data_IF_968523295547
#
_entry.id   IF_968523295547
#
_cell.length_a   1.000
_cell.length_b   1.000
_cell.length_c   1.000
_cell.angle_alpha   90.00
_cell.angle_beta   90.00
_cell.angle_gamma   90.00
#
_symmetry.space_group_name_H-M   'P 1'
#
loop_
_entity.id
_entity.type
_entity.pdbx_description
1 polymer ?
#
# COMPACT_ATOMS: atom_id res chain seq x y z
N UNK A 1 -16.68 36.45 -6.19
CA UNK A 1 -16.00 34.88 -6.11
C UNK A 1 -16.19 34.86 -4.64
N UNK A 2 -16.77 34.12 -3.96
CA UNK A 2 -16.21 33.38 -2.50
C UNK A 2 -15.41 32.71 -2.09
N UNK A 3 -14.58 33.15 -1.26
CA UNK A 3 -13.02 32.06 -0.85
C UNK A 3 -13.16 30.62 -1.18
N UNK A 4 -14.46 30.33 -0.51
CA UNK A 4 -14.68 28.76 -1.35
C UNK A 4 -14.67 28.22 -2.60
N UNK A 5 -15.17 29.25 -3.39
CA UNK A 5 -15.02 28.77 -4.66
C UNK A 5 -13.25 28.77 -5.48
N UNK A 6 -12.90 29.58 -4.75
CA UNK A 6 -11.49 30.17 -4.68
C UNK A 6 -10.63 28.65 -4.13
N UNK A 7 -10.99 28.67 -2.89
CA UNK A 7 -9.96 27.31 -2.47
C UNK A 7 -10.40 26.23 -3.38
N UNK A 8 -11.69 25.61 -3.67
CA UNK A 8 -11.94 24.73 -4.70
C UNK A 8 -11.47 24.19 -5.91
N UNK A 9 -11.38 25.56 -6.49
CA UNK A 9 -10.92 25.66 -8.31
C UNK A 9 -9.45 25.52 -8.18
N UNK A 10 -8.59 25.80 -6.13
CA UNK A 10 -7.08 25.59 -6.15
C UNK A 10 -6.50 24.00 -6.33
N UNK A 11 -7.83 23.19 -5.34
CA UNK A 11 -7.64 21.94 -5.06
C UNK A 11 -7.65 21.39 -6.24
N UNK A 12 -8.66 20.96 -7.42
CA UNK A 12 -8.48 20.33 -8.34
C UNK A 12 -7.40 20.33 -9.34
N UNK A 13 -6.78 21.92 -9.03
CA UNK A 13 -5.88 22.21 -10.27
C UNK A 13 -4.44 21.40 -9.34
N UNK A 14 -4.08 21.55 -8.46
CA UNK A 14 -3.47 20.49 -7.26
C UNK A 14 -3.54 18.94 -7.79
N UNK A 15 -4.68 18.49 -7.82
CA UNK A 15 -4.62 17.27 -7.64
C UNK A 15 -4.26 16.94 -9.19
N UNK A 16 -4.79 17.43 -10.29
CA UNK A 16 -4.78 17.60 -11.87
C UNK A 16 -2.66 17.56 -11.44
N UNK A 17 -2.33 18.20 -10.52
CA UNK A 17 -0.74 18.68 -11.21
C UNK A 17 -0.64 17.31 -10.98
N UNK A 18 -0.72 17.21 -9.22
CA UNK A 18 -0.30 15.25 -8.77
C UNK A 18 0.01 14.74 -9.45
N UNK A 19 -1.45 14.53 -10.26
CA UNK A 19 -1.85 13.51 -11.03
C UNK A 19 -1.11 13.02 -12.53
N UNK A 20 -0.85 14.53 -13.04
CA UNK A 20 0.26 14.23 -14.01
C UNK A 20 1.82 13.55 -13.80
N UNK A 21 2.10 14.42 -12.64
CA UNK A 21 3.40 13.76 -11.95
C UNK A 21 3.57 11.95 -12.29
N UNK A 22 2.44 11.90 -11.34
CA UNK A 22 2.63 10.02 -10.88
C UNK A 22 2.42 9.62 -12.27
N UNK A 23 1.40 9.93 -13.07
CA UNK A 23 0.94 9.17 -14.97
C UNK A 23 2.30 9.29 -15.53
N UNK A 24 3.20 10.34 -15.33
CA UNK A 24 3.90 10.54 -16.22
C UNK A 24 5.18 9.72 -15.51
N UNK A 25 5.34 9.68 -14.03
CA UNK A 25 6.29 8.85 -13.66
C UNK A 25 6.94 7.54 -14.17
N UNK A 26 8.47 7.48 -14.68
CA UNK A 26 8.92 5.91 -14.59
C UNK A 26 8.62 5.18 -13.34
N UNK A 27 8.73 5.82 -12.41
CA UNK A 27 8.77 5.33 -10.69
C UNK A 27 7.22 4.69 -10.62
N UNK A 28 6.22 5.06 -10.78
CA UNK A 28 5.05 4.94 -10.94
C UNK A 28 4.31 3.76 -11.39
N UNK A 29 4.93 3.72 -13.21
CA UNK A 29 4.65 2.84 -13.98
C UNK A 29 5.25 1.77 -13.71
N UNK A 30 6.58 1.63 -12.61
CA UNK A 30 7.69 0.65 -12.71
C UNK A 30 7.17 -0.43 -11.33
N UNK A 31 6.55 0.65 -10.70
CA UNK A 31 6.11 -0.37 -9.53
C UNK A 31 4.82 -0.74 -9.55
N UNK A 32 3.92 -0.06 -10.16
CA UNK A 32 2.70 -0.75 -10.99
C UNK A 32 2.89 -1.92 -11.63
N UNK A 33 3.56 -1.53 -12.90
CA UNK A 33 3.92 -3.42 -13.80
C UNK A 33 4.68 -4.02 -12.51
N UNK A 34 5.39 -3.96 -11.62
CA UNK A 34 6.15 -4.67 -10.64
C UNK A 34 4.71 -5.51 -9.67
N UNK A 35 3.67 -4.97 -9.93
CA UNK A 35 2.66 -5.28 -8.79
C UNK A 35 1.96 -6.06 -9.61
N UNK A 36 1.60 -5.78 -10.97
CA UNK A 36 0.36 -6.39 -11.69
C UNK A 36 1.10 -7.50 -12.47
N UNK A 37 2.16 -7.25 -12.50
CA UNK A 37 2.83 -8.50 -13.25
C UNK A 37 3.95 -9.27 -12.46
N UNK A 38 4.19 -9.14 -11.37
CA UNK A 38 5.25 -9.60 -10.53
C UNK A 38 4.69 -10.16 -9.75
N UNK A 39 3.69 -10.21 -9.05
CA UNK A 39 2.47 -10.47 -7.78
C UNK A 39 1.76 -11.58 -8.44
N UNK A 40 0.92 -11.79 -9.29
CA UNK A 40 0.64 -12.83 -10.29
C UNK A 40 1.30 -13.76 -10.45
N UNK A 41 2.91 -13.61 -11.18
CA UNK A 41 3.86 -14.45 -11.82
C UNK A 41 4.47 -15.26 -10.38
N UNK A 42 4.61 -14.32 -9.34
CA UNK A 42 5.05 -15.21 -7.78
C UNK A 42 3.89 -16.35 -7.55
N UNK A 43 2.28 -15.88 -7.50
CA UNK A 43 1.27 -16.58 -7.08
C UNK A 43 1.21 -17.61 -8.10
N UNK A 44 0.95 -17.13 -9.39
CA UNK A 44 1.19 -18.87 -10.27
C UNK A 44 1.92 -19.84 -10.18
N UNK A 45 3.28 -19.20 -9.50
CA UNK A 45 4.27 -20.08 -9.30
C UNK A 45 4.42 -20.90 -8.33
N UNK A 46 3.60 -20.57 -7.15
CA UNK A 46 3.23 -20.79 -6.27
C UNK A 46 2.22 -22.51 -6.27
N UNK A 47 1.04 -22.09 -7.29
CA UNK A 47 -0.27 -22.99 -7.25
C UNK A 47 0.25 -23.93 -8.11
N UNK A 48 1.55 -23.57 -9.40
CA UNK A 48 2.06 -25.15 -9.98
C UNK A 48 3.09 -25.73 -8.53
N UNK A 49 3.73 -25.98 -8.03
CA UNK A 49 4.16 -25.83 -6.99
C UNK A 49 3.38 -26.77 -5.91
N UNK A 50 2.54 -26.56 -5.49
CA UNK A 50 1.11 -26.97 -4.21
C UNK A 50 0.64 -27.75 -5.42
N UNK A 51 0.24 -28.08 -6.74
CA UNK A 51 -0.24 -29.05 -7.86
C UNK A 51 1.02 -30.12 -7.87
N UNK A 52 1.86 -29.83 -7.39
CA UNK A 52 3.06 -31.41 -7.39
C UNK A 52 3.19 -31.53 -6.53
N UNK A 53 2.30 -30.90 -5.71
CA UNK A 53 2.72 -31.71 -3.82
C UNK A 53 4.03 -31.14 -3.20
N UNK A 54 4.49 -30.47 -3.57
CA UNK A 54 5.77 -29.21 -3.44
C UNK A 54 5.75 -29.11 -1.71
N UNK A 55 6.89 -30.37 -0.88
CA UNK A 55 6.82 -29.96 0.42
C UNK A 55 6.79 -29.27 1.32
N UNK A 56 7.97 -28.15 0.49
CA UNK A 56 8.23 -26.88 1.00
C UNK A 56 7.37 -25.85 1.15
N UNK A 57 7.20 -26.05 -0.35
CA UNK A 57 5.90 -25.13 -0.36
C UNK A 57 4.58 -24.97 0.22
N UNK A 58 3.68 -26.30 0.54
CA UNK A 58 3.03 -26.82 0.98
C UNK A 58 2.98 -26.51 2.54
N UNK A 59 4.14 -26.61 3.34
CA UNK A 59 4.03 -26.19 4.53
C UNK A 59 4.35 -24.68 4.56
N UNK A 60 4.91 -24.04 3.88
CA UNK A 60 4.61 -22.49 3.64
C UNK A 60 3.34 -21.94 3.65
N UNK A 61 2.95 -21.96 2.64
CA UNK A 61 1.59 -21.79 2.19
C UNK A 61 0.61 -21.77 3.18
N UNK A 62 0.34 -23.06 4.06
CA UNK A 62 -0.38 -23.27 4.87
C UNK A 62 -1.24 -24.56 4.76
N UNK A 63 -2.27 -24.96 5.03
CA UNK A 63 -3.52 -25.69 5.07
C UNK A 63 -4.37 -25.64 4.31
N UNK A 64 -4.73 -24.10 4.23
CA UNK A 64 -5.55 -23.30 3.87
C UNK A 64 -5.12 -23.23 1.84
N UNK A 65 -4.15 -23.46 1.89
CA UNK A 65 -3.67 -23.15 0.37
C UNK A 65 -3.91 -24.40 -0.71
N UNK A 66 -5.13 -24.83 -0.84
CA UNK A 66 -6.11 -25.83 -1.78
C UNK A 66 -5.69 -25.74 -3.19
N UNK A 67 -5.59 -26.29 -3.85
CA UNK A 67 -5.47 -26.19 -5.44
C UNK A 67 -6.99 -25.91 -6.19
N UNK A 68 -7.42 -24.54 -5.39
CA UNK A 68 -8.69 -24.20 -6.41
C UNK A 68 -9.01 -23.10 -6.16
N UNK A 69 -9.90 -22.33 -6.72
CA UNK A 69 -10.30 -20.54 -6.22
C UNK A 69 -9.96 -20.17 -5.03
N UNK A 70 -10.20 -20.92 -3.90
CA UNK A 70 -10.07 -20.46 -2.75
C UNK A 70 -9.00 -20.18 -2.29
N UNK A 71 -8.00 -21.38 -2.51
CA UNK A 71 -6.59 -21.35 -2.11
C UNK A 71 -5.33 -20.52 -3.01
N UNK A 72 -6.03 -20.62 -4.36
CA UNK A 72 -5.27 -18.87 -5.61
C UNK A 72 -5.67 -18.06 -4.82
N UNK A 73 -6.91 -17.47 -4.24
CA UNK A 73 -6.91 -16.43 -3.64
C UNK A 73 -6.53 -16.17 -2.42
N UNK A 74 -6.52 -17.49 -1.21
CA UNK A 74 -5.42 -17.70 -0.32
C UNK A 74 -4.48 -17.22 -0.11
N UNK A 75 -3.31 -17.77 -1.02
CA UNK A 75 -2.30 -17.64 -1.39
C UNK A 75 -1.89 -16.45 -1.55
N UNK A 76 -2.55 -15.58 -2.78
CA UNK A 76 -2.85 -14.37 -3.32
C UNK A 76 -2.48 -13.02 -2.41
N UNK A 77 -3.19 -13.29 -1.37
CA UNK A 77 -3.75 -12.31 -0.18
C UNK A 77 -2.39 -12.41 0.42
N UNK A 78 -1.44 -13.77 0.53
CA UNK A 78 -0.22 -13.34 1.53
C UNK A 78 0.85 -13.43 0.60
N UNK A 79 1.13 -12.95 -0.55
CA UNK A 79 1.96 -12.49 -1.42
C UNK A 79 1.86 -10.76 -1.48
N UNK A 80 0.75 -10.75 -1.93
CA UNK A 80 -0.11 -9.03 -1.83
C UNK A 80 0.37 -8.53 -0.55
N UNK A 81 -0.21 -9.01 0.39
CA UNK A 81 0.41 -8.38 1.90
C UNK A 81 1.75 -7.59 2.03
N UNK A 82 2.90 -8.32 1.40
CA UNK A 82 3.91 -7.74 1.83
C UNK A 82 4.30 -7.09 0.68
N UNK A 83 4.35 -7.50 -0.96
CA UNK A 83 4.24 -6.77 -1.76
C UNK A 83 3.92 -5.56 -2.15
N UNK A 84 2.32 -5.38 -1.69
CA UNK A 84 1.67 -4.51 -1.44
C UNK A 84 2.18 -2.90 -0.68
N UNK A 85 3.16 -3.58 0.78
CA UNK A 85 3.57 -2.47 1.50
C UNK A 85 4.81 -2.08 0.80
N UNK A 86 5.16 -2.88 0.28
CA UNK A 86 6.96 -2.54 -0.53
C UNK A 86 6.44 -1.65 -1.71
N UNK A 87 5.07 -1.77 -2.69
CA UNK A 87 5.10 -1.26 -3.84
C UNK A 87 4.11 0.13 -2.91
N UNK A 88 3.60 0.25 -2.55
CA UNK A 88 2.80 1.22 -1.89
C UNK A 88 3.59 2.15 -1.40
N UNK A 89 4.36 1.55 -0.84
CA UNK A 89 5.16 2.25 0.42
C UNK A 89 6.43 3.26 -0.53
N UNK A 90 7.08 2.38 -1.44
CA UNK A 90 8.03 3.08 -2.31
C UNK A 90 7.38 4.19 -2.76
N UNK A 91 5.91 4.05 -3.46
CA UNK A 91 5.26 5.06 -4.30
C UNK A 91 5.02 6.36 -3.23
N UNK A 92 4.31 5.80 -2.17
CA UNK A 92 4.32 7.31 -1.33
C UNK A 92 5.63 7.87 -0.67
N UNK A 93 6.89 6.74 -0.76
CA UNK A 93 7.85 7.60 -0.38
C UNK A 93 8.27 7.99 -1.70
N UNK A 94 8.53 8.20 -2.38
CA UNK A 94 8.49 8.77 -4.43
C UNK A 94 7.47 10.27 -4.05
N UNK A 95 6.50 10.08 -3.76
CA UNK A 95 5.71 11.07 -3.77
C UNK A 95 5.65 12.29 -2.79
N UNK A 96 6.46 11.86 -1.59
CA UNK A 96 7.11 13.08 -0.53
C UNK A 96 8.56 13.27 -1.28
N UNK A 97 9.28 12.51 -1.76
CA UNK A 97 10.66 12.71 -1.43
C UNK A 97 11.29 13.25 -3.18
N UNK A 98 10.13 13.20 -3.80
CA UNK A 98 10.42 13.83 -5.13
C UNK A 98 11.19 15.11 -5.60
N UNK A 99 10.15 16.26 -4.98
CA UNK A 99 10.57 17.69 -5.05
C UNK A 99 11.72 18.12 -4.31
N UNK A 100 12.28 17.03 -3.11
CA UNK A 100 13.65 17.66 -2.46
C UNK A 100 15.14 16.58 -3.67
N UNK A 101 14.57 15.65 -4.02
CA UNK A 101 15.66 14.78 -5.13
C UNK A 101 15.86 15.73 -6.34
N UNK A 102 14.75 16.13 -7.28
CA UNK A 102 14.54 17.36 -8.36
C UNK A 102 14.78 18.99 -7.84
N UNK A 103 15.53 18.90 -6.94
CA UNK A 103 15.80 20.44 -5.99
C UNK A 103 14.22 21.58 -6.62
N UNK A 104 13.33 21.05 -6.95
CA UNK A 104 12.01 22.00 -7.12
C UNK A 104 10.94 22.14 -5.91
N UNK A 105 11.50 21.82 -4.19
CA UNK A 105 11.07 22.16 -3.65
C UNK A 105 11.16 23.23 -2.85
N UNK A 106 11.84 24.33 -3.68
CA UNK A 106 11.99 26.10 -3.36
C UNK A 106 10.93 26.48 -4.08
N UNK A 107 11.09 26.44 -5.73
CA UNK A 107 10.15 26.55 -6.35
C UNK A 107 8.78 26.39 -6.13
N UNK A 108 8.49 25.60 -5.65
CA UNK A 108 6.65 25.28 -4.95
C UNK A 108 6.60 26.20 -3.79
N UNK A 109 8.03 26.27 -2.68
CA UNK A 109 7.63 27.16 -1.87
C UNK A 109 7.30 28.97 -2.17
N UNK A 110 7.58 29.37 -3.47
CA UNK A 110 7.65 30.73 -4.07
C UNK A 110 5.80 30.79 -4.56
N UNK A 111 5.04 29.72 -4.66
CA UNK A 111 4.23 29.63 -5.64
C UNK A 111 2.82 29.97 -4.52
N UNK A 112 1.81 30.96 -4.60
CA UNK A 112 1.35 31.80 -3.79
C UNK A 112 -0.09 30.50 -3.32
N UNK A 113 0.86 29.40 -3.65
CA UNK A 113 -0.65 28.12 -2.84
C UNK A 113 -0.30 27.78 -1.42
N UNK A 114 -1.31 27.64 -1.17
CA UNK A 114 -1.40 26.76 0.58
C UNK A 114 -0.86 25.58 0.27
N UNK A 115 0.52 25.10 1.16
CA UNK A 115 0.99 24.05 1.67
C UNK A 115 0.37 22.83 1.79
N UNK A 116 -1.00 23.18 2.52
CA UNK A 116 -1.92 22.39 2.87
C UNK A 116 -2.96 21.73 1.78
N UNK A 117 -2.91 22.54 0.87
CA UNK A 117 -3.78 22.37 -0.43
C UNK A 117 -2.80 21.49 -1.28
N UNK A 118 -1.51 21.37 -1.21
CA UNK A 118 -0.49 20.48 -1.96
C UNK A 118 -0.71 19.55 -1.09
N UNK A 119 -0.23 19.41 -0.24
CA UNK A 119 -0.69 17.82 0.80
C UNK A 119 -1.72 17.17 1.12
N UNK A 120 -2.64 17.67 0.89
CA UNK A 120 -4.12 16.89 0.75
C UNK A 120 -3.88 16.24 -1.06
N UNK A 121 -3.70 16.82 -1.59
CA UNK A 121 -3.50 17.09 -3.82
C UNK A 121 -2.53 15.69 -3.42
N UNK A 122 -1.55 15.54 -3.11
CA UNK A 122 -0.50 14.46 -2.81
C UNK A 122 -1.29 13.23 -2.53
N UNK A 123 -2.03 13.16 -1.02
CA UNK A 123 -2.99 12.23 -0.65
C UNK A 123 -3.82 11.63 -1.08
N UNK A 124 -4.84 12.45 -2.25
CA UNK A 124 -5.95 12.13 -2.69
C UNK A 124 -5.54 11.30 -3.90
N UNK A 125 -4.05 11.93 -5.14
CA UNK A 125 -3.75 11.38 -5.72
C UNK A 125 -3.44 9.69 -5.43
N UNK A 126 -2.47 9.50 -4.22
CA UNK A 126 -1.81 8.43 -3.60
C UNK A 126 -3.11 7.81 -3.64
N UNK A 127 -4.05 7.79 -2.50
CA UNK A 127 -5.21 7.08 -2.76
C UNK A 127 -5.44 6.57 -3.68
N UNK A 128 -5.89 7.33 -4.43
CA UNK A 128 -6.80 6.89 -5.99
C UNK A 128 -5.81 6.29 -6.67
N UNK A 129 -4.38 6.08 -6.88
CA UNK A 129 -3.34 5.27 -6.95
C UNK A 129 -3.29 4.03 -6.51
N UNK A 130 -3.16 4.04 -5.32
CA UNK A 130 -3.42 2.73 -4.57
C UNK A 130 -4.46 1.63 -4.88
N UNK A 131 -5.34 2.31 -4.78
CA UNK A 131 -6.73 1.92 -4.48
C UNK A 131 -7.08 1.39 -6.29
N UNK A 132 -7.12 2.13 -7.35
CA UNK A 132 -7.10 1.53 -8.65
C UNK A 132 -6.27 0.79 -8.91
N UNK A 133 -4.73 0.36 -8.66
CA UNK A 133 -3.54 -0.58 -8.98
C UNK A 133 -4.14 -2.22 -8.12
N UNK A 134 -4.67 -1.64 -6.96
CA UNK A 134 -4.82 -3.44 -5.87
C UNK A 134 -6.13 -3.39 -6.71
N UNK A 135 -7.57 -3.04 -6.95
CA UNK A 135 -8.26 -3.27 -8.04
C UNK A 135 -8.28 -3.84 -9.03
N UNK A 136 -7.07 -3.07 -10.08
CA UNK A 136 -6.95 -3.92 -11.26
C UNK A 136 -5.87 -4.96 -10.85
N UNK A 137 -5.26 -4.95 -9.27
CA UNK A 137 -4.53 -6.30 -9.00
C UNK A 137 -5.57 -7.57 -8.93
N UNK A 138 -6.46 -7.19 -8.67
CA UNK A 138 -7.77 -7.74 -7.70
C UNK A 138 -9.09 -8.76 -9.26
N UNK A 139 -8.74 -7.79 -10.03
CA UNK A 139 -9.43 -7.99 -11.79
C UNK A 139 -8.04 -8.90 -12.24
N UNK A 140 -7.33 -8.86 -11.92
CA UNK A 140 -5.75 -9.95 -12.99
C UNK A 140 -6.05 -10.98 -12.11
N UNK A 141 -5.89 -11.22 -11.40
CA UNK A 141 -6.06 -12.32 -10.11
C UNK A 141 -6.74 -13.26 -10.64
N UNK A 142 -8.68 -12.50 -11.02
CA UNK A 142 -9.75 -13.23 -11.30
C UNK A 142 -9.32 -13.90 -12.59
N UNK A 143 -9.08 -13.18 -13.61
CA UNK A 143 -8.91 -13.43 -14.83
C UNK A 143 -7.86 -14.76 -14.73
N UNK A 144 -6.82 -14.95 -14.32
CA UNK A 144 -5.93 -15.77 -13.47
C UNK A 144 -6.65 -17.03 -13.31
N UNK A 145 -7.11 -16.98 -12.41
CA UNK A 145 -8.07 -18.08 -11.64
C UNK A 145 -8.80 -18.55 -12.77
N UNK A 146 -9.74 -17.87 -13.76
CA UNK A 146 -10.76 -18.40 -14.76
C UNK A 146 -9.64 -18.98 -15.50
N UNK A 147 -9.08 -18.13 -15.99
CA UNK A 147 -7.65 -18.96 -17.46
C UNK A 147 -7.35 -20.44 -17.12
N UNK A 148 -6.63 -20.80 -15.51
CA UNK A 148 -6.59 -21.68 -15.14
C UNK A 148 -7.15 -23.01 -14.40
N UNK A 149 -8.80 -22.39 -14.43
CA UNK A 149 -10.29 -23.43 -14.34
C UNK A 149 -9.75 -23.75 -12.80
N UNK A 150 -9.26 -22.93 -11.66
CA UNK A 150 -8.92 -22.94 -10.47
C UNK A 150 -10.59 -22.98 -9.71
N UNK A 151 -11.42 -22.43 -10.55
CA UNK A 151 -12.99 -22.22 -10.28
C UNK A 151 -13.08 -20.75 -9.23
N UNK A 152 -14.34 -20.39 -9.03
CA UNK A 152 -14.47 -19.08 -8.68
C UNK A 152 -14.45 -19.28 -7.40
N UNK A 153 -13.40 -18.29 -7.01
CA UNK A 153 -13.26 -18.33 -5.36
C UNK A 153 -14.74 -17.68 -4.72
N UNK A 154 -14.79 -17.99 -3.23
CA UNK A 154 -16.13 -17.57 -2.60
C UNK A 154 -15.72 -16.18 -2.43
N UNK A 155 -17.13 -15.42 -2.34
CA UNK A 155 -17.15 -13.88 -1.78
C UNK A 155 -16.80 -13.30 -0.79
N UNK A 156 -16.50 -14.30 0.66
CA UNK A 156 -15.03 -14.40 1.88
C UNK A 156 -13.83 -13.84 0.94
N UNK A 157 -13.40 -14.83 0.30
CA UNK A 157 -12.24 -14.88 0.00
C UNK A 157 -11.72 -13.36 -1.39
N UNK A 158 -12.72 -13.38 -1.85
CA UNK A 158 -12.26 -11.87 -2.40
C UNK A 158 -12.29 -10.75 -1.62
N UNK A 159 -13.42 -10.59 -1.04
CA UNK A 159 -13.73 -9.75 0.09
C UNK A 159 -12.42 -9.47 1.12
N UNK A 160 -11.63 -10.57 1.31
CA UNK A 160 -10.61 -10.23 2.03
C UNK A 160 -9.42 -9.72 1.52
N UNK A 161 -9.51 -10.08 0.45
CA UNK A 161 -8.19 -9.39 -0.48
C UNK A 161 -8.71 -8.13 -0.82
N UNK A 162 -9.78 -7.88 -0.94
CA UNK A 162 -10.04 -6.18 -1.00
C UNK A 162 -9.94 -5.36 -0.18
N UNK A 163 -10.05 -5.69 1.35
CA UNK A 163 -9.64 -5.49 2.26
C UNK A 163 -8.19 -5.16 2.64
N UNK A 164 -7.39 -6.32 2.06
CA UNK A 164 -6.30 -5.96 2.61
C UNK A 164 -5.58 -4.99 1.55
N UNK A 165 -6.26 -4.50 0.26
CA UNK A 165 -5.80 -3.30 -0.15
C UNK A 165 -6.12 -2.13 0.93
N UNK A 166 -6.88 -1.94 1.14
CA UNK A 166 -7.19 -0.92 2.64
C UNK A 166 -6.31 -0.36 3.53
N UNK A 167 -6.22 -2.60 4.22
CA UNK A 167 -5.13 -2.20 5.62
C UNK A 167 -3.86 -1.68 4.70
N UNK A 168 -3.49 -2.36 3.77
CA UNK A 168 -1.83 -2.22 3.17
C UNK A 168 -1.73 -0.67 3.06
N UNK A 169 -2.88 0.14 2.49
CA UNK A 169 -2.67 1.57 2.21
C UNK A 169 -2.91 2.32 3.65
N UNK A 170 -3.59 1.81 4.42
CA UNK A 170 -3.40 1.99 6.38
C UNK A 170 -2.20 1.88 6.43
N UNK A 171 -1.34 1.18 6.24
CA UNK A 171 -0.23 0.72 6.79
C UNK A 171 1.17 2.20 6.06
N UNK A 172 1.20 3.18 5.06
CA UNK A 172 1.60 3.67 4.88
C UNK A 172 1.97 5.01 5.05
N UNK A 173 1.00 5.55 5.92
CA UNK A 173 1.27 6.76 6.11
C UNK A 173 2.83 7.32 7.36
N UNK A 174 3.36 6.29 7.86
CA UNK A 174 4.40 6.16 8.89
C UNK A 174 5.64 6.22 7.62
N UNK A 175 5.35 5.84 6.53
CA UNK A 175 6.47 5.69 5.58
C UNK A 175 6.41 7.47 4.80
N UNK A 176 5.57 7.82 4.37
CA UNK A 176 5.37 9.36 4.25
C UNK A 176 5.99 10.34 5.36
N UNK A 177 5.80 9.74 6.62
CA UNK A 177 5.98 10.68 7.48
C UNK A 177 7.50 10.65 7.55
N UNK A 178 8.46 9.65 7.60
CA UNK A 178 9.99 9.31 7.26
C UNK A 178 10.22 10.02 6.15
N UNK A 179 9.77 9.70 5.31
CA UNK A 179 10.52 9.85 3.87
C UNK A 179 10.65 12.12 3.78
N UNK A 180 9.21 12.94 4.16
CA UNK A 180 9.34 13.68 4.56
C UNK A 180 10.55 14.54 5.34
N UNK A 181 10.69 13.89 6.70
CA UNK A 181 11.33 14.18 7.95
C UNK A 181 13.04 13.81 7.20
N UNK A 182 13.08 12.80 6.68
CA UNK A 182 14.61 12.96 6.11
C UNK A 182 14.53 13.61 4.75
N UNK A 183 14.05 13.77 3.97
CA UNK A 183 13.60 14.49 2.71
C UNK A 183 14.52 13.40 1.14
N UNK A 184 14.18 11.36 1.95
CA UNK A 184 15.18 10.55 1.30
C UNK A 184 13.83 9.34 0.93
N UNK A 185 14.02 9.67 -0.46
CA UNK A 185 13.10 7.84 -0.79
C UNK A 185 13.61 6.84 -0.32
N UNK A 186 15.16 6.79 0.05
CA UNK A 186 16.07 5.55 0.64
C UNK A 186 14.84 5.15 1.81
N UNK A 187 15.34 6.33 2.67
CA UNK A 187 14.50 6.01 3.70
C UNK A 187 13.08 5.94 3.81
N UNK A 188 12.58 6.12 2.97
CA UNK A 188 11.31 5.89 2.93
C UNK A 188 11.01 4.35 2.54
N UNK A 189 11.47 4.22 1.53
CA UNK A 189 11.86 2.22 1.35
C UNK A 189 12.36 1.71 2.24
N UNK A 190 13.68 1.67 3.14
CA UNK A 190 14.02 1.40 4.48
C UNK A 190 12.75 1.15 5.55
N UNK A 191 11.85 2.18 5.42
CA UNK A 191 10.73 1.89 6.48
C UNK A 191 9.89 0.78 6.22
N UNK A 192 9.34 0.78 4.86
CA UNK A 192 8.65 -0.12 3.84
C UNK A 192 8.94 -1.39 4.07
N UNK A 193 10.47 -1.52 4.16
CA UNK A 193 11.13 -2.85 4.81
C UNK A 193 11.25 -3.19 5.74
N UNK A 194 11.15 -2.79 6.46
CA UNK A 194 10.98 -2.78 8.15
C UNK A 194 9.48 -2.94 8.57
N UNK A 195 8.58 -2.43 8.18
CA UNK A 195 7.36 -3.04 8.09
C UNK A 195 6.65 -3.95 8.02
N UNK A 196 7.77 -4.59 6.41
CA UNK A 196 7.43 -6.02 6.29
C UNK A 196 8.41 -6.63 7.32
N UNK A 197 8.82 -6.33 7.77
CA UNK A 197 9.98 -7.37 8.44
C UNK A 197 8.90 -7.40 9.86
N UNK A 198 8.90 -5.97 10.64
CA UNK A 198 8.11 -6.09 11.75
C UNK A 198 6.58 -6.97 11.93
N UNK A 199 6.08 -6.68 10.46
CA UNK A 199 4.46 -7.67 9.89
C UNK A 199 4.80 -8.98 10.24
N UNK A 200 5.92 -9.82 9.66
CA UNK A 200 6.12 -11.03 9.86
C UNK A 200 6.57 -11.45 11.02
N UNK A 201 7.70 -10.96 11.96
CA UNK A 201 7.73 -10.80 13.41
C UNK A 201 6.44 -11.07 14.57
N UNK A 202 5.69 -9.46 14.31
CA UNK A 202 4.32 -9.59 14.51
C UNK A 202 3.94 -11.31 14.53
N UNK A 203 2.84 -11.59 13.26
CA UNK A 203 2.55 -12.69 12.63
C UNK A 203 3.10 -14.26 13.48
N UNK A 204 4.22 -14.13 13.71
CA UNK A 204 5.02 -15.46 14.30
C UNK A 204 4.71 -15.10 15.95
N UNK A 205 4.24 -14.02 16.53
CA UNK A 205 3.64 -13.88 18.07
C UNK A 205 2.58 -14.80 18.49
N UNK A 206 2.04 -14.81 17.36
CA UNK A 206 0.76 -15.55 18.23
C UNK A 206 -0.33 -14.60 18.38
N UNK A 207 -1.34 -15.12 19.84
CA UNK A 207 -2.84 -14.19 19.88
C UNK A 207 -2.30 -12.47 20.33
N UNK A 208 -0.76 -12.28 20.53
CA UNK A 208 -0.83 -11.14 21.16
C UNK A 208 -0.55 -10.28 19.71
N UNK A 209 -0.08 -10.44 18.75
CA UNK A 209 0.67 -10.05 17.54
C UNK A 209 -0.60 -8.96 16.84
N UNK A 210 -1.85 -9.44 17.24
CA UNK A 210 -2.63 -8.27 16.89
C UNK A 210 -2.96 -6.84 17.71
N UNK A 211 -1.39 -6.69 18.80
CA UNK A 211 -1.21 -5.35 19.04
C UNK A 211 -0.17 -4.99 18.87
N UNK A 212 0.50 -5.46 17.84
CA UNK A 212 1.43 -4.52 16.79
C UNK A 212 1.19 -4.12 15.60
N UNK A 213 0.99 -3.16 15.30
CA UNK A 213 0.05 -2.43 14.08
C UNK A 213 0.69 -2.96 12.74
N UNK A 214 1.87 -2.62 12.69
CA UNK A 214 2.55 -3.14 11.22
C UNK A 214 2.16 -5.04 11.29
N UNK A 215 1.57 -5.55 11.92
CA UNK A 215 1.78 -6.96 11.97
C UNK A 215 -0.22 -7.34 11.29
N UNK A 216 -0.63 -6.39 11.29
CA UNK A 216 -2.16 -6.11 10.86
C UNK A 216 -2.52 -6.79 9.53
N UNK A 217 -1.34 -6.01 8.23
CA UNK A 217 -1.95 -7.09 7.14
C UNK A 217 -1.31 -8.33 6.53
N UNK A 218 -0.61 -8.33 7.94
CA UNK A 218 0.02 -9.95 7.80
C UNK A 218 -0.63 -10.80 8.36
N UNK A 219 -1.36 -10.79 9.80
CA UNK A 219 -2.30 -11.53 9.97
C UNK A 219 -3.65 -11.71 9.67
N UNK A 220 -4.13 -10.25 8.93
CA UNK A 220 -5.27 -10.80 8.25
C UNK A 220 -4.99 -11.25 6.70
N UNK A 221 -3.74 -11.88 6.04
CA UNK A 221 -3.64 -12.26 4.82
C UNK A 221 -3.31 -13.74 5.39
N UNK A 222 -2.51 -14.14 7.07
CA UNK A 222 -2.14 -15.24 6.82
C UNK A 222 -3.57 -15.74 7.63
N UNK A 223 -4.05 -15.12 8.38
CA UNK A 223 -5.50 -15.88 8.84
C UNK A 223 -5.22 -16.74 9.87
N UNK A 224 -4.04 -16.23 10.90
CA UNK A 224 -3.93 -17.07 11.99
C UNK A 224 -4.88 -16.74 13.19
N UNK A 225 -5.20 -15.79 13.44
CA UNK A 225 -5.35 -15.33 14.39
C UNK A 225 -6.82 -14.11 13.87
N UNK A 226 -7.87 -14.51 14.30
CA UNK A 226 -9.11 -13.20 14.15
C UNK A 226 -8.53 -11.62 14.87
N UNK A 227 -8.19 -10.56 14.00
CA UNK A 227 -8.71 -9.24 14.36
C UNK A 227 -9.38 -8.81 14.95
N UNK A 228 -9.31 -8.26 16.31
CA UNK A 228 -10.33 -7.81 16.71
C UNK A 228 -10.71 -6.30 16.40
N UNK A 229 -11.59 -5.49 16.43
CA UNK A 229 -12.43 -3.99 16.43
C UNK A 229 -11.35 -3.29 17.14
N UNK A 230 -10.87 -3.45 18.45
CA UNK A 230 -9.99 -2.51 19.30
C UNK A 230 -8.23 -2.42 18.48
N UNK A 231 -7.55 -3.65 17.89
CA UNK A 231 -6.73 -3.97 17.58
C UNK A 231 -6.96 -2.74 15.82
N UNK A 232 -7.61 -3.21 14.73
CA UNK A 232 -8.47 -1.95 14.15
C UNK A 232 -8.35 -0.44 14.22
N UNK A 233 -8.79 -0.38 15.63
CA UNK A 233 -8.95 0.80 15.69
C UNK A 233 -7.68 1.65 16.22
N UNK A 234 -6.89 0.82 16.85
CA UNK A 234 -5.54 1.15 17.34
C UNK A 234 -4.49 1.11 16.02
N UNK A 235 -4.95 0.84 15.12
CA UNK A 235 -4.14 0.60 13.88
C UNK A 235 -4.79 1.91 13.17
N UNK A 236 -6.01 1.97 12.94
CA UNK A 236 -6.42 2.88 12.05
C UNK A 236 -6.09 4.53 13.02
N UNK A 237 -5.45 4.54 13.98
CA UNK A 237 -5.82 5.98 14.86
C UNK A 237 -3.92 5.94 14.72
N UNK A 238 -3.38 5.57 14.69
CA UNK A 238 -1.77 5.39 13.71
C UNK A 238 -1.45 5.97 12.87
N UNK A 239 -2.14 5.28 12.07
CA UNK A 239 -2.35 5.69 10.34
C UNK A 239 -2.67 7.15 10.27
N UNK A 240 -3.69 7.62 10.94
CA UNK A 240 -4.39 9.05 11.15
C UNK A 240 -3.49 9.87 11.55
N UNK A 241 -2.69 9.09 12.61
CA UNK A 241 -1.32 10.04 13.24
C UNK A 241 -0.87 10.37 12.56
N UNK A 242 0.01 9.52 12.00
CA UNK A 242 1.17 9.48 10.84
C UNK A 242 0.71 10.18 9.64
N UNK A 243 -0.20 10.42 9.14
CA UNK A 243 -0.84 11.08 8.29
C UNK A 243 -0.92 12.39 9.09
N UNK A 244 -1.53 12.57 9.71
CA UNK A 244 -1.86 14.32 10.70
C UNK A 244 -0.17 14.95 10.78
N UNK A 245 1.22 13.95 11.77
CA UNK A 245 2.29 14.39 11.65
C UNK A 245 3.32 14.42 10.17
N UNK A 246 2.86 13.93 9.46
CA UNK A 246 2.97 14.44 7.35
C UNK A 246 2.58 15.83 7.59
N UNK A 247 1.31 15.78 7.40
CA UNK A 247 0.94 17.35 7.09
C UNK A 247 1.67 18.17 8.02
N UNK A 248 1.72 18.01 9.34
CA UNK A 248 2.10 18.84 10.43
C UNK A 248 3.82 19.23 10.02
N UNK A 249 4.55 18.21 9.79
CA UNK A 249 6.17 18.42 9.10
C UNK A 249 5.97 19.22 7.88
N UNK A 250 5.48 18.87 6.85
CA UNK A 250 4.93 19.23 5.33
C UNK A 250 4.94 20.69 6.00
N UNK A 251 3.98 21.70 6.59
CA UNK A 251 3.19 22.54 6.69
C UNK A 251 4.63 23.42 7.28
N UNK A 252 5.36 23.12 8.23
CA UNK A 252 6.59 24.11 9.09
C UNK A 252 7.53 23.91 8.65
N UNK A 253 7.76 22.94 7.60
CA UNK A 253 9.30 22.83 6.68
C UNK A 253 9.84 24.27 6.21
N UNK A 254 10.76 24.24 6.98
CA UNK A 254 11.57 25.90 6.48
C UNK A 254 12.43 25.21 5.27
N UNK A 255 12.52 25.60 3.57
CA UNK A 255 13.42 25.48 2.63
C UNK A 255 13.97 27.02 2.85
N UNK A 256 15.38 26.25 3.28
CA UNK A 256 16.10 27.43 3.28
C UNK A 256 17.06 27.22 1.91
#
# INVERSE_FOLDING_TARGET
MSMSSFRHSTLIITVKVEALKVIKSATAWGVTGAMLAGIPLVVSAMMIAIAHNNPVILAKAGAAATHDGNGFFFVATQITAAAEILGFGTMIAWIYAQEFMDNTAIGLAMLPMSRHITMTGKFLVYTAWTLITHLLLAIVMLLIAAGFRYGFPTGTHILRFLVLGVLTLLATPVIAWVSVCTRSLIAGCGTALALIILGQFGALLGANSGWIPPAIPALWALQIVPTTMPQLLVFLALSVGFASLTYARWSRMQLA
#
